data_IF_473277667915
#
_entry.id   IF_473277667915
#
_cell.length_a   1.000
_cell.length_b   1.000
_cell.length_c   1.000
_cell.angle_alpha   90.00
_cell.angle_beta   90.00
_cell.angle_gamma   90.00
#
_symmetry.space_group_name_H-M   'P 1'
#
loop_
_entity.id
_entity.type
_entity.pdbx_description
1 polymer ?
#
# COMPACT_ATOMS: atom_id res chain seq x y z
N UNK A 1 49.47 -26.47 -16.79
CA UNK A 1 47.77 -26.46 -17.11
C UNK A 1 46.81 -25.67 -15.81
N UNK A 2 46.31 -25.01 -16.36
CA UNK A 2 45.81 -23.47 -15.30
C UNK A 2 44.24 -24.82 -15.12
N UNK A 3 43.70 -24.63 -13.84
CA UNK A 3 42.12 -25.10 -13.09
C UNK A 3 42.00 -23.98 -12.15
N UNK A 4 41.15 -23.37 -13.09
CA UNK A 4 40.66 -22.01 -12.35
C UNK A 4 39.94 -22.22 -11.12
N UNK A 5 39.97 -21.06 -10.34
CA UNK A 5 39.34 -20.50 -9.11
C UNK A 5 37.59 -20.29 -9.73
N UNK A 6 37.05 -21.41 -9.37
CA UNK A 6 35.30 -20.28 -9.53
C UNK A 6 35.03 -19.97 -8.23
N UNK A 7 35.28 -18.43 -7.98
CA UNK A 7 34.21 -18.05 -7.40
C UNK A 7 33.10 -17.74 -8.17
N UNK A 8 31.97 -18.12 -6.75
CA UNK A 8 30.84 -18.60 -7.02
C UNK A 8 30.11 -17.53 -5.39
N UNK A 9 30.16 -16.51 -5.88
CA UNK A 9 29.90 -15.94 -4.52
C UNK A 9 28.42 -14.26 -5.21
N UNK A 10 27.33 -14.11 -4.65
CA UNK A 10 26.86 -13.16 -4.50
C UNK A 10 25.94 -12.88 -6.01
N UNK A 11 24.78 -13.45 -6.11
CA UNK A 11 23.65 -13.18 -6.68
C UNK A 11 21.78 -13.24 -6.82
N UNK A 12 21.99 -13.66 -5.22
CA UNK A 12 21.32 -13.76 -4.24
C UNK A 12 20.44 -12.64 -3.98
N UNK A 13 20.32 -11.67 -4.13
CA UNK A 13 20.01 -9.91 -3.55
C UNK A 13 19.02 -9.70 -4.08
N UNK A 14 18.53 -10.03 -5.09
CA UNK A 14 17.34 -9.56 -5.71
C UNK A 14 16.47 -10.66 -6.32
N UNK A 15 16.16 -11.43 -5.07
CA UNK A 15 15.12 -12.55 -5.82
C UNK A 15 13.99 -11.74 -4.79
N UNK A 16 12.60 -11.29 -6.12
CA UNK A 16 11.15 -10.93 -5.39
C UNK A 16 11.16 -12.46 -4.53
N UNK A 17 10.58 -12.61 -3.25
CA UNK A 17 9.71 -13.57 -2.56
C UNK A 17 8.71 -13.57 -2.84
N UNK A 18 8.79 -14.29 -4.26
CA UNK A 18 7.32 -13.91 -5.29
C UNK A 18 6.54 -14.75 -4.62
N UNK A 19 7.03 -15.81 -3.80
CA UNK A 19 5.78 -16.93 -3.48
C UNK A 19 6.21 -17.51 -1.74
N UNK A 20 6.73 -16.57 -1.24
CA UNK A 20 6.65 -17.09 0.30
C UNK A 20 5.32 -18.11 0.64
N UNK A 21 4.21 -18.58 0.49
CA UNK A 21 2.92 -18.80 0.94
C UNK A 21 3.35 -18.60 2.73
N UNK A 22 2.61 -18.00 3.66
CA UNK A 22 2.72 -17.96 4.88
C UNK A 22 2.64 -19.42 5.09
N UNK A 23 3.51 -20.67 5.80
CA UNK A 23 3.50 -21.70 5.69
C UNK A 23 2.14 -21.89 6.73
N UNK A 24 1.40 -22.54 5.71
CA UNK A 24 -0.16 -22.99 6.56
C UNK A 24 0.87 -23.89 7.60
N UNK A 25 0.35 -23.29 8.74
CA UNK A 25 0.82 -24.24 9.90
C UNK A 25 -0.25 -25.46 9.78
N UNK A 26 0.69 -26.75 9.32
CA UNK A 26 -0.42 -27.80 9.48
C UNK A 26 -1.14 -28.00 10.89
N UNK A 27 -1.82 -27.58 10.98
CA UNK A 27 -2.84 -27.29 12.31
C UNK A 27 -4.03 -26.50 11.60
N UNK A 28 -5.08 -27.41 12.38
CA UNK A 28 -6.52 -26.35 11.90
C UNK A 28 -6.37 -25.17 12.50
N UNK A 29 -7.33 -24.45 11.56
CA UNK A 29 -7.35 -22.83 11.94
C UNK A 29 -7.98 -23.14 13.36
N UNK A 30 -7.27 -22.98 14.18
CA UNK A 30 -8.01 -22.50 15.27
C UNK A 30 -8.86 -21.32 15.92
N UNK A 31 -9.86 -21.41 16.68
CA UNK A 31 -10.60 -20.31 16.80
C UNK A 31 -9.91 -18.91 17.41
N UNK A 32 -8.56 -19.15 17.43
CA UNK A 32 -8.21 -17.79 18.22
C UNK A 32 -6.51 -17.29 16.82
N UNK A 33 -6.88 -17.35 15.68
CA UNK A 33 -6.21 -17.07 14.09
C UNK A 33 -6.80 -15.98 14.17
N UNK A 34 -6.33 -14.77 14.89
CA UNK A 34 -6.19 -13.27 14.62
C UNK A 34 -5.41 -12.76 13.48
N UNK A 35 -5.10 -13.53 12.66
CA UNK A 35 -3.98 -13.00 11.51
C UNK A 35 -5.05 -12.35 10.36
N UNK A 36 -6.43 -12.84 10.19
CA UNK A 36 -7.41 -11.94 9.58
C UNK A 36 -7.27 -10.87 10.09
N UNK A 37 -8.13 -10.71 11.00
CA UNK A 37 -8.47 -9.51 11.64
C UNK A 37 -7.54 -8.59 11.49
N UNK A 38 -6.17 -9.11 12.40
CA UNK A 38 -5.09 -7.81 12.26
C UNK A 38 -4.99 -7.27 11.01
N UNK A 39 -4.77 -8.48 9.86
CA UNK A 39 -4.60 -7.58 8.53
C UNK A 39 -6.34 -6.64 7.98
N UNK A 40 -6.80 -7.21 8.34
CA UNK A 40 -7.91 -5.86 8.07
C UNK A 40 -8.37 -4.60 9.02
N UNK A 41 -7.95 -4.90 9.75
CA UNK A 41 -7.88 -3.40 11.25
C UNK A 41 -6.51 -2.61 10.22
N UNK A 42 -5.62 -2.96 9.87
CA UNK A 42 -4.57 -2.71 9.17
C UNK A 42 -4.86 -2.23 7.92
N UNK A 43 -5.88 -2.67 6.99
CA UNK A 43 -5.95 -2.38 5.74
C UNK A 43 -7.26 -1.56 5.89
N UNK A 44 -8.36 -1.32 6.93
CA UNK A 44 -9.60 0.03 7.28
C UNK A 44 -8.52 0.99 7.57
N UNK A 45 -7.30 1.01 8.86
CA UNK A 45 -6.62 2.20 8.92
C UNK A 45 -5.90 2.90 7.65
N UNK A 46 -5.61 1.97 6.90
CA UNK A 46 -4.97 2.54 5.49
C UNK A 46 -6.14 3.31 4.79
N UNK A 47 -6.94 2.65 4.67
CA UNK A 47 -7.78 3.26 3.61
C UNK A 47 -9.12 4.44 4.13
N UNK A 48 -8.73 4.40 5.80
CA UNK A 48 -9.29 5.28 6.23
C UNK A 48 -8.40 6.55 6.44
N UNK A 49 -6.73 6.36 5.96
CA UNK A 49 -6.36 7.86 6.02
C UNK A 49 -6.01 8.03 4.55
N UNK A 50 -5.99 7.14 3.35
CA UNK A 50 -5.83 7.45 2.06
C UNK A 50 -7.24 8.28 1.66
N UNK A 51 -8.22 7.84 2.53
CA UNK A 51 -9.64 8.39 2.16
C UNK A 51 -9.38 10.24 2.33
N UNK A 52 -8.73 10.61 3.44
CA UNK A 52 -8.20 11.93 3.63
C UNK A 52 -7.56 12.77 2.59
N UNK A 53 -6.50 11.78 1.61
CA UNK A 53 -5.73 12.15 1.04
C UNK A 53 -5.93 13.46 0.12
N UNK A 54 -6.92 13.44 -0.31
CA UNK A 54 -7.56 15.06 -0.98
C UNK A 54 -7.25 16.09 -0.51
N UNK A 55 -7.69 16.12 1.00
CA UNK A 55 -7.80 17.13 2.17
C UNK A 55 -6.42 18.15 1.80
N UNK A 56 -5.66 17.50 1.87
CA UNK A 56 -3.87 18.75 1.18
C UNK A 56 -4.16 19.43 0.55
N UNK A 57 -5.30 19.47 -1.01
CA UNK A 57 -5.62 20.26 -1.70
C UNK A 57 -5.96 21.59 -1.21
N UNK A 58 -6.71 22.00 0.37
CA UNK A 58 -7.18 22.89 0.99
C UNK A 58 -5.96 23.70 1.28
N UNK A 59 -4.96 23.35 1.15
CA UNK A 59 -4.04 24.04 1.67
C UNK A 59 -2.86 24.16 0.78
N UNK A 60 -2.43 22.96 -0.42
CA UNK A 60 -1.33 23.03 -1.14
C UNK A 60 -1.89 23.09 -2.48
N UNK A 61 -1.63 23.49 -3.70
CA UNK A 61 -1.57 23.51 -4.79
C UNK A 61 -1.19 22.64 -5.79
N UNK A 62 -1.17 21.21 -6.11
CA UNK A 62 -0.40 20.50 -7.16
C UNK A 62 -0.66 21.25 -8.15
N UNK A 63 0.04 20.57 -9.60
CA UNK A 63 -0.69 20.53 -11.04
C UNK A 63 -2.08 19.90 -11.05
N UNK A 64 -3.13 19.83 -12.00
CA UNK A 64 -4.27 19.57 -11.77
C UNK A 64 -4.14 18.21 -11.78
N UNK A 65 -3.15 17.24 -12.90
CA UNK A 65 -3.35 15.90 -13.13
C UNK A 65 -2.89 15.17 -11.55
N UNK A 66 -2.12 16.23 -10.86
CA UNK A 66 -1.60 15.61 -9.46
C UNK A 66 -2.92 15.78 -8.98
N UNK A 67 -3.92 16.73 -8.80
CA UNK A 67 -5.09 16.93 -7.57
C UNK A 67 -6.26 16.38 -7.96
N UNK A 68 -6.56 15.84 -9.18
CA UNK A 68 -7.24 15.01 -9.64
C UNK A 68 -6.90 13.48 -9.64
N UNK A 69 -5.30 13.17 -9.39
CA UNK A 69 -4.93 11.87 -8.66
C UNK A 69 -5.53 11.66 -7.43
N UNK A 70 -5.30 12.80 -6.35
CA UNK A 70 -5.24 12.69 -5.38
C UNK A 70 -7.02 12.21 -4.92
N UNK A 71 -7.42 13.13 -5.81
CA UNK A 71 -9.06 12.81 -5.63
C UNK A 71 -9.62 11.30 -5.84
N UNK A 72 -8.83 10.81 -6.93
CA UNK A 72 -9.41 9.51 -7.28
C UNK A 72 -8.93 8.58 -6.16
N UNK A 73 -7.62 8.78 -5.71
CA UNK A 73 -7.07 8.04 -4.43
C UNK A 73 -8.43 8.04 -3.40
N UNK A 74 -8.02 9.40 -3.23
CA UNK A 74 -9.40 9.05 -1.32
C UNK A 74 -10.87 8.79 -2.03
N UNK A 75 -11.25 8.65 -3.19
CA UNK A 75 -12.67 8.27 -3.72
C UNK A 75 -12.70 6.99 -3.65
N UNK A 76 -11.34 6.37 -4.19
CA UNK A 76 -11.30 4.95 -3.70
C UNK A 76 -10.91 4.78 -2.74
N UNK A 77 -10.48 4.94 -1.66
CA UNK A 77 -10.05 4.96 -0.40
C UNK A 77 -11.65 4.62 0.11
N UNK A 78 -12.28 5.64 -0.22
CA UNK A 78 -14.00 5.37 0.73
C UNK A 78 -14.69 4.29 0.11
N UNK A 79 -14.61 4.17 -1.19
CA UNK A 79 -15.16 3.59 -1.71
C UNK A 79 -15.02 1.97 -1.08
N UNK A 80 -13.74 1.43 -0.72
CA UNK A 80 -12.86 0.52 -0.88
C UNK A 80 -13.54 0.48 0.91
N UNK A 81 -13.73 1.01 1.56
CA UNK A 81 -13.82 0.93 3.84
C UNK A 81 -15.57 0.30 3.34
N UNK A 82 -16.16 1.29 1.85
CA UNK A 82 -17.55 1.52 2.68
C UNK A 82 -18.17 -0.18 1.90
N UNK A 83 -17.17 -0.42 1.26
CA UNK A 83 -17.49 -1.86 0.58
C UNK A 83 -17.41 -3.01 0.94
N UNK A 84 -16.63 -3.11 1.88
CA UNK A 84 -15.48 -3.80 2.89
C UNK A 84 -16.30 -3.86 4.06
N UNK A 85 -16.68 -2.79 5.28
CA UNK A 85 -17.00 -3.06 6.08
C UNK A 85 -18.42 -4.01 6.85
N UNK A 86 -19.29 -3.96 5.33
CA UNK A 86 -20.30 -5.06 5.56
C UNK A 86 -20.48 -5.95 5.60
N UNK A 87 -19.31 -6.68 5.15
CA UNK A 87 -18.76 -7.77 4.91
C UNK A 87 -18.32 -8.51 5.70
N UNK A 88 -17.43 -7.74 6.94
CA UNK A 88 -16.52 -7.79 7.93
C UNK A 88 -17.64 -8.62 9.22
N UNK A 89 -18.92 -8.67 9.65
CA UNK A 89 -20.06 -8.41 10.46
C UNK A 89 -20.53 -10.59 10.02
N UNK A 90 -20.06 -10.72 8.88
CA UNK A 90 -20.62 -12.15 8.26
C UNK A 90 -19.93 -12.92 8.53
N UNK A 91 -20.08 -14.96 9.20
CA UNK A 91 -19.24 -15.62 9.52
C UNK A 91 -18.41 -15.76 8.12
N UNK A 92 -16.92 -16.35 8.78
CA UNK A 92 -16.62 -15.79 10.13
C UNK A 92 -16.40 -14.10 10.24
N UNK A 93 -16.32 -13.90 11.66
CA UNK A 93 -16.89 -12.56 11.68
C UNK A 93 -15.20 -11.91 12.03
N UNK A 94 -15.52 -11.32 11.56
CA UNK A 94 -13.56 -10.15 11.84
C UNK A 94 -14.12 -9.20 12.63
N UNK A 95 -13.17 -8.99 13.78
CA UNK A 95 -12.74 -7.70 14.25
C UNK A 95 -11.73 -7.13 13.69
N UNK A 96 -11.65 -5.55 14.11
CA UNK A 96 -11.14 -4.85 13.26
C UNK A 96 -10.66 -3.87 14.79
N UNK A 97 -10.97 -4.01 15.39
CA UNK A 97 -10.64 -3.20 16.93
C UNK A 97 -8.94 -3.23 17.00
N UNK A 98 -7.67 -4.14 16.95
CA UNK A 98 -6.15 -4.36 16.76
C UNK A 98 -5.57 -4.94 15.81
N UNK A 99 -4.70 -3.90 15.20
CA UNK A 99 -3.81 -4.13 14.63
C UNK A 99 -2.85 -5.58 14.33
N UNK A 100 -2.60 -5.71 15.83
CA UNK A 100 -1.77 -6.85 16.15
C UNK A 100 -0.45 -6.55 15.95
N UNK A 101 -0.41 -4.85 16.01
CA UNK A 101 1.42 -4.53 15.88
C UNK A 101 2.05 -4.05 17.27
N UNK A 102 2.58 -4.55 17.18
CA UNK A 102 3.28 -4.06 18.67
C UNK A 102 3.32 -2.90 18.93
N UNK A 103 3.43 -2.12 20.29
CA UNK A 103 3.53 -0.99 20.83
C UNK A 103 4.31 -0.16 19.75
N UNK A 104 5.43 -0.60 20.31
CA UNK A 104 7.26 0.26 19.61
C UNK A 104 7.08 0.17 17.95
N UNK A 105 6.75 -0.63 16.94
CA UNK A 105 5.96 -0.40 15.65
C UNK A 105 4.96 0.54 15.45
N UNK A 106 3.62 0.59 15.99
CA UNK A 106 3.21 1.33 16.19
C UNK A 106 3.53 2.80 16.33
N UNK A 107 4.19 3.03 16.92
CA UNK A 107 5.36 4.15 17.25
C UNK A 107 6.26 4.30 16.54
N UNK A 108 6.79 3.68 16.26
CA UNK A 108 8.27 3.67 14.68
C UNK A 108 7.05 4.59 13.85
N UNK A 109 5.92 4.06 13.08
CA UNK A 109 5.10 3.97 12.28
C UNK A 109 4.73 5.61 12.17
N UNK A 110 3.93 5.90 13.45
CA UNK A 110 3.39 7.16 14.04
C UNK A 110 4.67 8.20 13.58
N UNK A 111 5.64 7.94 13.56
CA UNK A 111 6.95 8.91 13.99
C UNK A 111 7.38 9.13 12.40
N UNK A 112 7.11 8.40 11.61
CA UNK A 112 7.47 8.38 9.96
C UNK A 112 6.47 9.19 9.43
N UNK A 113 4.79 8.85 9.92
CA UNK A 113 3.86 9.70 9.08
C UNK A 113 3.81 11.46 10.05
N UNK A 114 4.05 11.10 10.95
CA UNK A 114 4.40 12.75 11.37
C UNK A 114 5.38 13.51 10.96
N UNK A 115 6.74 12.66 10.24
CA UNK A 115 7.66 13.23 9.63
C UNK A 115 7.56 13.74 7.94
N UNK A 116 6.79 12.87 7.61
CA UNK A 116 5.85 12.87 6.17
C UNK A 116 5.22 13.86 5.86
N UNK A 117 4.27 13.91 6.99
CA UNK A 117 3.42 14.80 7.05
C UNK A 117 3.90 16.11 7.17
N UNK A 118 4.75 16.37 8.19
CA UNK A 118 5.67 17.94 7.97
C UNK A 118 6.54 18.39 7.09
N UNK A 119 6.79 17.38 6.59
CA UNK A 119 7.98 17.72 5.23
C UNK A 119 6.99 17.97 4.14
N UNK A 120 5.73 17.13 4.26
CA UNK A 120 4.95 17.85 2.99
C UNK A 120 4.38 18.89 2.90
N UNK A 121 4.32 19.55 4.42
CA UNK A 121 3.53 20.78 4.60
C UNK A 121 4.21 21.86 4.51
N UNK A 122 5.74 21.42 4.90
CA UNK A 122 6.79 22.96 4.45
C UNK A 122 6.98 22.80 3.09
N UNK A 123 7.14 21.73 1.97
CA UNK A 123 7.44 21.46 0.80
C UNK A 123 6.29 22.70 -0.16
N UNK A 124 6.70 23.17 -0.74
CA UNK A 124 6.32 23.75 -1.98
C UNK A 124 6.55 23.62 -3.51
N UNK A 125 5.49 24.20 -4.38
CA UNK A 125 5.89 23.88 -5.90
C UNK A 125 6.24 22.04 -6.25
N UNK A 126 7.00 22.11 -6.67
CA UNK A 126 7.68 20.84 -7.51
C UNK A 126 8.10 19.82 -6.74
N UNK A 127 8.74 20.34 -5.09
CA UNK A 127 9.10 19.83 -4.06
C UNK A 127 7.90 18.91 -3.58
N UNK A 128 6.90 19.91 -3.37
CA UNK A 128 5.64 19.23 -2.21
C UNK A 128 4.84 18.14 -3.73
N UNK A 129 4.76 18.33 -4.87
CA UNK A 129 4.23 17.03 -6.13
C UNK A 129 4.83 16.31 -6.18
N UNK A 130 6.16 16.20 -6.07
CA UNK A 130 7.41 14.97 -6.12
C UNK A 130 7.05 14.04 -4.82
N UNK A 131 6.91 14.83 -3.54
CA UNK A 131 6.81 14.14 -2.47
C UNK A 131 5.42 13.66 -2.32
N UNK A 132 4.40 14.20 -2.24
CA UNK A 132 2.93 13.61 -2.24
C UNK A 132 3.15 12.61 -3.10
N UNK A 133 3.58 12.48 -4.64
CA UNK A 133 3.45 11.39 -5.59
C UNK A 133 4.33 10.56 -5.02
N UNK A 134 5.47 10.44 -4.22
CA UNK A 134 6.31 9.11 -3.91
C UNK A 134 5.45 8.79 -2.23
N UNK A 135 4.96 9.47 -1.85
CA UNK A 135 4.66 9.13 -0.78
C UNK A 135 2.83 8.29 -1.18
N UNK A 136 2.40 8.12 -2.39
CA UNK A 136 1.30 7.93 -2.75
C UNK A 136 1.52 6.65 -3.34
N UNK A 137 2.59 6.43 -4.26
CA UNK A 137 3.26 5.23 -5.02
C UNK A 137 3.49 4.11 -3.78
N UNK A 138 4.10 4.46 -2.47
CA UNK A 138 4.06 3.50 -1.41
C UNK A 138 2.50 3.56 -0.92
N UNK A 139 2.24 4.31 -0.93
CA UNK A 139 0.74 4.01 -0.28
C UNK A 139 0.05 2.72 -0.67
N UNK A 140 -0.67 3.58 -2.21
CA UNK A 140 -0.91 2.87 -3.19
C UNK A 140 -0.83 1.51 -3.50
N UNK A 141 0.56 1.05 -3.38
CA UNK A 141 1.43 -0.14 -3.54
C UNK A 141 1.05 -0.92 -2.24
N UNK A 142 1.59 -0.41 -1.43
CA UNK A 142 1.11 -1.47 -0.10
C UNK A 142 -0.40 -1.64 0.34
N UNK A 143 -1.14 -0.78 -0.25
CA UNK A 143 -2.86 -1.25 -0.16
C UNK A 143 -3.30 -2.31 -0.91
N UNK A 144 -2.71 -2.27 -2.34
CA UNK A 144 -2.97 -3.34 -3.51
C UNK A 144 -1.96 -4.77 -2.81
N UNK A 145 -0.52 -4.60 -2.23
CA UNK A 145 -0.34 -5.62 -2.07
C UNK A 145 -0.77 -6.38 -0.35
N UNK A 146 -1.28 -5.85 0.59
CA UNK A 146 -1.87 -6.38 1.59
C UNK A 146 -4.00 -6.66 1.21
N UNK A 147 -3.78 -6.03 0.45
CA UNK A 147 -5.37 -6.66 -0.11
C UNK A 147 -5.31 -7.88 -0.92
N UNK A 148 -4.44 -7.95 -1.70
CA UNK A 148 -4.12 -9.38 -2.37
C UNK A 148 -3.48 -10.35 -1.42
N UNK A 149 -2.98 -10.11 -0.58
CA UNK A 149 -2.43 -11.16 0.85
C UNK A 149 -4.07 -11.31 1.85
N UNK A 150 -4.44 -10.44 1.94
CA UNK A 150 -5.76 -10.67 2.58
C UNK A 150 -6.69 -11.91 1.67
N UNK A 151 -7.01 -11.59 0.21
CA UNK A 151 -7.67 -12.23 -0.66
C UNK A 151 -7.07 -13.21 -0.93
N UNK A 152 -5.82 -13.43 -0.87
CA UNK A 152 -5.61 -15.10 -0.77
C UNK A 152 -5.78 -16.12 0.84
N UNK A 153 -5.32 -15.27 1.70
CA UNK A 153 -5.99 -15.60 3.30
C UNK A 153 -6.70 -16.22 3.55
N UNK A 154 -8.28 -15.20 3.11
CA UNK A 154 -9.47 -14.97 3.10
C UNK A 154 -10.73 -16.32 2.80
N UNK A 155 -11.41 -17.28 3.56
CA UNK A 155 -12.15 -18.38 2.82
C UNK A 155 -13.61 -17.90 2.13
N UNK A 156 -13.85 -16.89 2.58
CA UNK A 156 -15.13 -15.95 2.42
C UNK A 156 -14.98 -15.53 1.15
N UNK A 157 -15.60 -15.92 0.35
CA UNK A 157 -15.42 -15.23 -1.29
C UNK A 157 -15.85 -13.90 -1.80
N UNK A 158 -16.86 -13.51 -1.09
CA UNK A 158 -17.58 -11.95 -1.76
C UNK A 158 -16.49 -11.44 -0.89
N UNK A 159 -15.55 -11.04 0.29
CA UNK A 159 -14.61 -10.54 0.84
C UNK A 159 -13.54 -11.14 -0.02
N UNK A 160 -13.06 -12.15 -0.56
CA UNK A 160 -11.79 -12.26 -1.33
C UNK A 160 -12.58 -11.54 -3.22
N UNK A 161 -13.69 -11.95 -3.57
CA UNK A 161 -13.85 -10.46 -4.70
C UNK A 161 -13.47 -9.08 -4.13
N UNK A 162 -13.96 -8.79 -3.37
CA UNK A 162 -13.72 -7.37 -2.86
C UNK A 162 -12.76 -6.74 -2.60
N UNK A 163 -11.86 -8.10 -2.21
CA UNK A 163 -10.14 -7.12 -1.67
C UNK A 163 -9.38 -7.59 -3.39
N UNK A 164 -9.81 -8.27 -3.73
CA UNK A 164 -9.09 -8.48 -5.23
C UNK A 164 -9.32 -7.10 -6.37
N UNK A 165 -10.67 -6.82 -6.56
CA UNK A 165 -10.75 -5.74 -6.98
C UNK A 165 -10.56 -4.54 -6.41
N UNK A 166 -10.34 -3.97 -5.12
CA UNK A 166 -9.87 -3.00 -4.48
C UNK A 166 -8.19 -3.15 -5.02
N UNK A 167 -7.54 -4.41 -4.68
CA UNK A 167 -6.33 -4.81 -4.75
C UNK A 167 -5.84 -3.65 -6.50
N UNK A 168 -6.63 -4.69 -7.82
CA UNK A 168 -6.61 -4.63 -8.79
C UNK A 168 -6.85 -2.45 -9.07
N UNK A 169 -7.86 -1.99 -8.40
CA UNK A 169 -7.77 -0.74 -8.26
C UNK A 169 -6.31 0.26 -7.31
N UNK A 170 -5.47 0.00 -6.90
CA UNK A 170 -4.80 0.32 -6.15
C UNK A 170 -3.57 0.75 -7.13
N UNK A 171 -3.14 -0.93 -7.84
CA UNK A 171 -2.03 -1.06 -8.66
C UNK A 171 -2.17 -0.32 -9.94
N UNK A 172 -3.41 0.49 -10.29
CA UNK A 172 -3.79 1.26 -11.06
C UNK A 172 -3.51 2.54 -10.83
N UNK A 173 -3.85 3.06 -9.78
CA UNK A 173 -3.67 4.34 -9.17
C UNK A 173 -2.18 4.50 -8.98
N UNK A 174 -1.73 3.16 -8.13
CA UNK A 174 -0.13 3.23 -8.02
C UNK A 174 0.47 3.68 -9.58
N UNK A 175 0.17 2.20 -10.65
CA UNK A 175 0.62 2.91 -11.83
C UNK A 175 0.70 4.54 -12.61
N UNK A 176 -0.53 4.95 -12.40
CA UNK A 176 -0.66 6.58 -12.39
C UNK A 176 0.23 7.35 -11.71
N UNK A 177 0.78 7.10 -10.76
CA UNK A 177 1.48 7.89 -9.53
C UNK A 177 2.88 7.77 -10.16
N UNK A 178 3.29 6.67 -10.33
CA UNK A 178 4.80 6.17 -11.24
C UNK A 178 4.42 7.23 -12.32
N UNK A 179 3.25 7.11 -13.31
CA UNK A 179 3.74 7.82 -14.65
C UNK A 179 4.20 9.09 -14.28
N UNK A 180 3.55 9.86 -13.44
CA UNK A 180 3.82 11.29 -12.49
C UNK A 180 4.98 11.42 -12.70
N UNK A 181 5.74 10.18 -11.63
CA UNK A 181 6.88 10.43 -10.88
C UNK A 181 8.21 10.49 -12.12
N UNK A 182 7.57 9.63 -13.57
CA UNK A 182 8.61 8.97 -14.77
C UNK A 182 9.09 11.12 -15.35
N UNK A 183 10.67 11.05 -15.16
CA UNK A 183 11.04 11.98 -15.88
C UNK A 183 11.20 11.65 -17.67
N UNK A 184 10.63 12.17 -18.11
CA UNK A 184 10.97 12.13 -20.09
C UNK A 184 12.79 12.63 -20.02
N UNK A 185 12.92 11.35 -20.87
CA UNK A 185 14.37 11.99 -21.87
C UNK A 185 14.61 13.39 -22.28
N UNK A 186 15.35 14.27 -21.39
CA UNK A 186 15.45 15.26 -22.59
C UNK A 186 16.40 14.98 -23.85
N UNK A 187 15.64 15.36 -24.87
CA UNK A 187 16.25 15.02 -26.09
C UNK A 187 17.38 15.87 -25.75
N UNK A 188 18.29 15.50 -26.69
CA UNK A 188 19.40 15.69 -27.03
C UNK A 188 19.65 17.04 -27.46
N UNK A 189 20.42 17.79 -27.14
CA UNK A 189 20.25 19.51 -27.99
C UNK A 189 21.02 19.88 -29.32
N UNK A 190 20.18 20.10 -29.63
CA UNK A 190 19.84 20.96 -30.98
C UNK A 190 21.12 21.30 -31.34
N UNK A 191 21.87 20.77 -32.38
CA UNK A 191 23.30 20.71 -32.68
C UNK A 191 23.25 22.21 -34.18
#
# INVERSE_FOLDING_TARGET
MLLALAGSSMLAACQPTLNAPFPAADGAIDAEDLRLDHGYALLLDLLADESKVADILAIKSPSEPTAVLLRDISAAAKAGEAGLRPLLSGPPAISTETTGLPIIETDARNRIANRETVALLLAGGDSFERRILLTQDKACGYLAALATSLATADPESDRRERLEALSSTFDRLAARVRDRLEVSPVGPPAA
#
